data_IF_321382744051
#
_entry.id   IF_321382744051
#
_cell.length_a   1.000
_cell.length_b   1.000
_cell.length_c   1.000
_cell.angle_alpha   90.00
_cell.angle_beta   90.00
_cell.angle_gamma   90.00
#
_symmetry.space_group_name_H-M   'P 1'
#
loop_
_entity.id
_entity.type
_entity.pdbx_description
1 polymer ?
#
# COMPACT_ATOMS: atom_id res chain seq x y z
N UNK A 1 -21.02 -14.55 -12.41
CA UNK A 1 -20.03 -14.03 -12.70
C UNK A 1 -19.46 -12.48 -13.66
N UNK A 2 -20.17 -11.96 -14.28
CA UNK A 2 -20.23 -10.58 -15.02
C UNK A 2 -20.93 -9.57 -14.05
N UNK A 3 -21.79 -9.85 -13.34
CA UNK A 3 -22.61 -8.61 -12.62
C UNK A 3 -21.69 -8.36 -11.28
N UNK A 4 -20.53 -9.74 -10.51
CA UNK A 4 -19.73 -9.03 -9.40
C UNK A 4 -18.91 -8.48 -10.33
N UNK A 5 -17.87 -8.67 -11.46
CA UNK A 5 -16.65 -7.95 -12.33
C UNK A 5 -17.59 -6.15 -12.05
N UNK A 6 -18.43 -6.03 -12.78
CA UNK A 6 -19.43 -4.54 -12.89
C UNK A 6 -19.53 -4.11 -11.47
N UNK A 7 -19.59 -4.61 -10.75
CA UNK A 7 -19.82 -4.51 -9.06
C UNK A 7 -18.77 -4.04 -8.09
N UNK A 8 -17.54 -4.44 -8.76
CA UNK A 8 -16.09 -4.61 -8.34
C UNK A 8 -16.01 -3.47 -8.24
N UNK A 9 -15.41 -2.60 -6.55
CA UNK A 9 -14.98 -1.43 -6.95
C UNK A 9 -13.75 -1.30 -7.14
N UNK A 10 -13.10 -0.21 -7.80
CA UNK A 10 -11.59 0.28 -8.31
C UNK A 10 -10.85 0.16 -7.14
N UNK A 11 -11.21 0.61 -5.92
CA UNK A 11 -9.88 0.30 -4.88
C UNK A 11 -9.66 -0.67 -4.26
N UNK A 12 -10.25 -1.72 -4.61
CA UNK A 12 -9.89 -2.88 -4.18
C UNK A 12 -8.78 -3.51 -4.49
N UNK A 13 -7.93 -2.92 -5.26
CA UNK A 13 -6.69 -2.98 -5.67
C UNK A 13 -5.44 -2.77 -4.49
N UNK A 14 -6.23 -1.72 -3.75
CA UNK A 14 -5.41 -1.56 -2.41
C UNK A 14 -5.46 -2.92 -1.43
N UNK A 15 -6.66 -3.58 -1.43
CA UNK A 15 -6.65 -4.95 -0.49
C UNK A 15 -5.57 -5.95 -1.35
N UNK A 16 -6.10 -6.13 -2.92
CA UNK A 16 -4.84 -6.34 -3.15
C UNK A 16 -3.45 -6.73 -3.03
N UNK A 17 -3.08 -5.34 -3.09
CA UNK A 17 -1.62 -5.25 -2.54
C UNK A 17 -1.48 -5.99 -1.08
N UNK A 18 -2.45 -5.41 -0.01
CA UNK A 18 -2.07 -5.45 0.97
C UNK A 18 -2.22 -6.78 1.62
N UNK A 19 -2.86 -7.92 0.77
CA UNK A 19 -2.71 -9.56 1.11
C UNK A 19 -1.41 -9.94 0.43
N UNK A 20 -0.94 -9.62 -0.41
CA UNK A 20 0.30 -9.97 -1.16
C UNK A 20 1.86 -9.18 0.19
N UNK A 21 1.03 -8.39 0.47
CA UNK A 21 2.34 -7.70 1.92
C UNK A 21 2.17 -8.53 2.98
N UNK A 22 1.40 -8.84 3.24
CA UNK A 22 0.58 -9.41 4.50
C UNK A 22 1.13 -11.36 4.53
N UNK A 23 0.80 -11.74 3.25
CA UNK A 23 1.96 -13.16 2.98
C UNK A 23 3.50 -13.30 3.00
N UNK A 24 3.95 -11.75 2.73
CA UNK A 24 5.33 -11.18 3.08
C UNK A 24 6.07 -11.39 4.76
N UNK A 25 5.17 -10.25 5.20
CA UNK A 25 4.93 -9.88 6.78
C UNK A 25 5.27 -11.33 7.65
N UNK A 26 4.12 -12.42 7.01
CA UNK A 26 3.92 -13.72 7.98
C UNK A 26 4.85 -14.87 7.57
N UNK A 27 5.36 -14.55 6.75
CA UNK A 27 6.29 -15.61 5.68
C UNK A 27 7.07 -16.66 6.84
N UNK A 28 7.82 -15.61 8.13
CA UNK A 28 9.01 -16.22 9.00
C UNK A 28 7.84 -17.39 9.51
N UNK A 29 6.12 -17.76 9.62
CA UNK A 29 5.35 -18.17 10.22
C UNK A 29 5.45 -19.59 9.49
N UNK A 30 5.58 -20.02 8.55
CA UNK A 30 5.81 -20.77 6.94
C UNK A 30 5.46 -20.02 6.06
N UNK A 31 5.87 -20.69 4.65
CA UNK A 31 5.04 -20.93 3.28
C UNK A 31 3.81 -20.57 3.02
N UNK A 32 3.30 -21.69 3.56
CA UNK A 32 2.02 -21.87 3.44
C UNK A 32 1.43 -20.97 3.45
N UNK A 33 1.72 -19.93 4.84
CA UNK A 33 0.60 -18.36 4.75
C UNK A 33 0.64 -17.56 3.85
N UNK A 34 1.89 -17.44 3.57
CA UNK A 34 2.59 -16.40 2.45
C UNK A 34 1.78 -16.97 0.87
N UNK A 35 2.04 -18.34 0.72
CA UNK A 35 1.01 -18.74 -0.38
C UNK A 35 -0.79 -18.49 -0.37
N UNK A 36 -1.12 -18.80 0.54
CA UNK A 36 -2.33 -18.25 0.87
C UNK A 36 -2.76 -16.99 0.54
N UNK A 37 -2.26 -15.71 1.52
CA UNK A 37 -2.03 -14.71 0.91
C UNK A 37 -1.80 -14.25 -0.41
N UNK A 38 -0.69 -14.54 -1.22
CA UNK A 38 -0.40 -14.23 -2.20
C UNK A 38 -1.72 -15.21 -3.50
N UNK A 39 -2.22 -16.10 -3.60
CA UNK A 39 -3.17 -16.76 -4.09
C UNK A 39 -4.82 -15.83 -4.03
N UNK A 40 -5.13 -15.39 -2.48
CA UNK A 40 -6.23 -14.83 -2.35
C UNK A 40 -5.74 -12.66 -3.24
N UNK A 41 -4.34 -12.48 -3.21
CA UNK A 41 -4.07 -11.39 -4.21
C UNK A 41 -4.22 -11.37 -5.46
N UNK A 42 -3.04 -12.50 -5.80
CA UNK A 42 -3.57 -13.04 -7.62
C UNK A 42 -5.14 -13.20 -8.15
N UNK A 43 -6.12 -13.48 -6.84
CA UNK A 43 -7.29 -13.72 -7.31
C UNK A 43 -7.78 -12.25 -7.86
N UNK A 44 -7.75 -11.37 -6.64
CA UNK A 44 -8.42 -10.25 -7.23
C UNK A 44 -7.61 -9.42 -8.22
N UNK A 45 -6.60 -9.80 -8.57
CA UNK A 45 -5.82 -8.96 -9.80
C UNK A 45 -5.98 -9.53 -10.74
N UNK A 46 -7.09 -10.77 -10.84
CA UNK A 46 -7.61 -11.29 -11.94
C UNK A 46 -8.76 -11.10 -12.36
N UNK A 47 -9.64 -10.20 -10.96
CA UNK A 47 -10.78 -10.29 -11.12
C UNK A 47 -10.76 -8.35 -11.36
N UNK A 48 -9.61 -7.55 -10.99
CA UNK A 48 -9.65 -5.96 -11.50
C UNK A 48 -9.48 -5.93 -13.01
N UNK A 49 -8.25 -7.36 -13.63
CA UNK A 49 -7.61 -7.38 -15.14
C UNK A 49 -8.67 -7.29 -15.48
N UNK A 50 -9.90 -8.40 -15.85
CA UNK A 50 -11.12 -9.15 -16.29
C UNK A 50 -12.17 -7.69 -16.04
N UNK A 51 -12.29 -6.74 -15.46
CA UNK A 51 -13.12 -5.66 -14.89
C UNK A 51 -12.19 -4.65 -15.86
N UNK A 52 -11.18 -3.86 -16.12
CA UNK A 52 -11.21 -3.22 -16.74
C UNK A 52 -10.81 -3.69 -18.53
N UNK A 53 -10.92 -4.89 -18.82
CA UNK A 53 -11.13 -5.59 -20.22
C UNK A 53 -12.15 -5.71 -20.54
N UNK A 54 -13.50 -5.47 -19.56
CA UNK A 54 -15.10 -5.36 -20.08
C UNK A 54 -15.70 -4.43 -19.42
N UNK A 55 -14.98 -3.57 -18.77
CA UNK A 55 -15.64 -2.01 -18.44
C UNK A 55 -14.74 -1.34 -18.29
N UNK A 56 -14.30 -0.92 -19.54
CA UNK A 56 -12.99 0.03 -19.53
C UNK A 56 -13.87 1.49 -19.58
N UNK A 57 -14.89 1.74 -19.94
CA UNK A 57 -15.23 2.80 -19.35
C UNK A 57 -15.23 3.40 -18.17
N UNK A 58 -16.67 2.51 -17.63
CA UNK A 58 -16.75 2.48 -15.91
C UNK A 58 -15.26 2.40 -15.33
N UNK A 59 -14.78 1.80 -15.58
CA UNK A 59 -13.38 2.19 -14.77
C UNK A 59 -12.25 3.77 -14.96
N UNK A 60 -13.14 4.09 -16.21
CA UNK A 60 -12.25 5.41 -16.65
C UNK A 60 -12.95 7.00 -15.59
N UNK A 61 -14.41 6.33 -15.77
CA UNK A 61 -15.55 7.02 -14.62
C UNK A 61 -15.38 7.08 -13.28
N UNK A 62 -14.97 5.70 -12.67
CA UNK A 62 -14.64 5.52 -11.64
C UNK A 62 -13.08 6.51 -11.02
N UNK A 63 -12.06 6.65 -11.86
CA UNK A 63 -10.79 7.69 -12.14
C UNK A 63 -11.25 9.09 -12.03
N UNK A 64 -12.29 9.12 -12.11
CA UNK A 64 -12.66 10.80 -12.22
C UNK A 64 -12.34 11.30 -11.06
N UNK A 65 -12.96 10.12 -10.03
CA UNK A 65 -13.13 10.54 -8.70
C UNK A 65 -11.30 10.59 -7.99
N UNK A 66 -10.72 11.90 -7.25
CA UNK A 66 -9.56 12.21 -6.71
C UNK A 66 -9.01 10.91 -5.73
N UNK A 67 -9.95 10.69 -4.68
CA UNK A 67 -9.61 9.42 -4.24
C UNK A 67 -9.42 8.46 -4.66
N UNK A 68 -10.61 7.72 -5.77
CA UNK A 68 -10.29 6.19 -6.61
C UNK A 68 -9.11 6.52 -7.07
N UNK A 69 -8.57 7.52 -8.15
CA UNK A 69 -7.96 8.27 -8.84
C UNK A 69 -6.28 7.67 -8.31
N UNK A 70 -5.87 8.35 -6.78
CA UNK A 70 -4.99 8.28 -5.89
C UNK A 70 -4.84 6.95 -5.30
N UNK A 71 -5.94 5.42 -5.12
CA UNK A 71 -5.77 4.62 -4.85
C UNK A 71 -5.10 3.73 -5.80
N UNK A 72 -6.11 3.60 -7.17
CA UNK A 72 -5.95 3.26 -8.32
C UNK A 72 -4.30 2.77 -8.46
N UNK A 73 -2.68 3.37 -8.22
CA UNK A 73 -1.55 3.19 -8.40
C UNK A 73 -1.35 1.72 -7.53
N UNK A 74 -1.91 1.48 -6.27
CA UNK A 74 -1.96 0.29 -5.29
C UNK A 74 -1.75 -1.06 -6.42
N UNK A 75 -2.55 -1.12 -7.57
CA UNK A 75 -2.48 -1.92 -8.62
C UNK A 75 -1.43 -2.52 -9.03
N UNK A 76 -0.41 -1.37 -9.56
CA UNK A 76 1.30 -1.24 -10.23
C UNK A 76 2.23 -1.61 -8.79
N UNK A 77 2.25 -1.24 -7.59
CA UNK A 77 2.63 -1.39 -6.87
C UNK A 77 2.09 -3.12 -6.03
N UNK A 78 1.12 -3.87 -6.18
CA UNK A 78 0.53 -5.18 -6.11
C UNK A 78 1.05 -6.09 -7.37
N UNK A 79 1.34 -5.48 -8.25
CA UNK A 79 1.85 -6.25 -9.67
C UNK A 79 3.61 -6.54 -9.23
N UNK A 80 4.28 -5.34 -8.71
CA UNK A 80 5.44 -5.46 -8.31
C UNK A 80 6.12 -6.97 -7.24
N UNK A 81 4.69 -6.53 -6.23
CA UNK A 81 4.94 -7.17 -5.08
C UNK A 81 4.84 -8.89 -5.58
N UNK A 82 3.56 -9.19 -6.06
CA UNK A 82 3.64 -10.86 -7.24
C UNK A 82 4.62 -10.98 -7.90
N UNK A 83 4.81 -10.03 -8.29
CA UNK A 83 6.32 -10.34 -9.58
C UNK A 83 7.61 -11.60 -8.36
N UNK A 84 7.53 -11.02 -7.15
CA UNK A 84 8.43 -11.92 -6.39
C UNK A 84 7.68 -12.90 -5.80
N UNK A 85 6.63 -13.32 -5.89
CA UNK A 85 6.44 -14.67 -5.62
C UNK A 85 5.73 -15.63 -7.23
N UNK A 86 6.34 -15.20 -7.96
CA UNK A 86 6.61 -15.77 -9.48
C UNK A 86 8.19 -15.83 -9.69
N UNK A 87 9.10 -15.31 -9.04
CA UNK A 87 10.17 -15.50 -8.97
C UNK A 87 10.68 -16.99 -9.39
N UNK A 88 10.47 -17.68 -7.94
CA UNK A 88 10.68 -19.00 -8.01
C UNK A 88 10.69 -20.32 -8.85
N UNK A 89 9.32 -19.97 -9.83
CA UNK A 89 8.74 -20.80 -10.67
C UNK A 89 9.05 -20.25 -11.90
N UNK A 90 9.11 -18.74 -12.25
CA UNK A 90 9.45 -18.21 -13.89
C UNK A 90 10.36 -17.02 -13.78
N UNK A 91 11.81 -17.02 -13.43
CA UNK A 91 12.65 -15.80 -12.86
C UNK A 91 12.14 -14.45 -14.33
N UNK A 92 12.38 -15.22 -15.20
CA UNK A 92 12.40 -14.33 -16.42
C UNK A 92 10.99 -13.83 -16.47
N UNK A 93 9.55 -14.21 -16.27
CA UNK A 93 8.46 -13.72 -16.46
C UNK A 93 8.26 -12.81 -15.34
N UNK A 94 8.68 -13.18 -13.83
CA UNK A 94 8.42 -12.38 -13.01
C UNK A 94 9.47 -11.23 -13.20
N UNK A 95 10.57 -11.25 -13.66
CA UNK A 95 11.21 -9.90 -14.05
C UNK A 95 10.48 -9.12 -14.70
N UNK A 96 9.81 -9.81 -15.90
CA UNK A 96 9.06 -9.06 -17.15
C UNK A 96 7.65 -8.23 -16.34
N UNK A 97 7.09 -8.83 -15.63
CA UNK A 97 6.22 -8.38 -14.18
C UNK A 97 6.18 -7.13 -13.42
N UNK A 98 7.94 -7.32 -12.95
CA UNK A 98 8.15 -6.49 -12.12
C UNK A 98 8.09 -4.75 -12.90
N UNK A 99 9.15 -5.17 -14.26
CA UNK A 99 8.89 -3.72 -15.05
C UNK A 99 8.01 -3.41 -15.63
N UNK A 100 6.93 -4.40 -15.77
CA UNK A 100 5.09 -3.77 -16.17
C UNK A 100 4.54 -2.86 -15.26
N UNK A 101 4.80 -3.61 -13.79
CA UNK A 101 4.48 -3.06 -12.32
C UNK A 101 5.07 -1.39 -12.01
N UNK A 102 6.51 -1.75 -12.35
CA UNK A 102 7.44 -0.46 -12.41
C UNK A 102 6.97 0.91 -13.68
N UNK A 103 6.70 0.28 -14.79
CA UNK A 103 6.34 1.38 -15.98
C UNK A 103 4.87 1.92 -15.89
N UNK A 104 4.00 0.92 -15.55
CA UNK A 104 2.51 1.68 -15.05
C UNK A 104 2.66 2.33 -13.71
N UNK A 105 3.45 1.95 -12.79
CA UNK A 105 3.31 3.25 -11.74
C UNK A 105 3.84 4.26 -12.41
N UNK A 106 5.03 4.71 -13.05
CA UNK A 106 5.60 6.67 -13.83
C UNK A 106 4.19 6.68 -14.29
N UNK A 107 3.60 5.77 -15.41
CA UNK A 107 2.72 6.16 -16.17
C UNK A 107 1.56 6.96 -15.43
N UNK A 108 0.98 6.40 -13.97
CA UNK A 108 -0.04 6.39 -13.30
C UNK A 108 0.72 7.92 -12.49
N UNK A 109 1.88 8.04 -12.12
CA UNK A 109 2.50 9.53 -11.53
C UNK A 109 2.36 10.45 -12.71
N UNK A 110 2.39 10.28 -13.79
CA UNK A 110 2.36 11.28 -14.94
C UNK A 110 0.91 12.03 -15.04
N UNK A 111 0.25 11.01 -15.23
CA UNK A 111 -1.25 10.92 -15.39
C UNK A 111 -1.98 11.84 -14.17
N UNK A 112 -1.45 10.84 -12.46
CA UNK A 112 -2.48 11.98 -11.69
C UNK A 112 -1.77 13.33 -11.87
N UNK A 113 -0.44 13.62 -12.04
CA UNK A 113 -0.09 15.07 -12.15
C UNK A 113 -0.62 15.83 -12.78
N UNK A 114 -0.86 15.50 -14.06
CA UNK A 114 -1.30 15.97 -15.11
C UNK A 114 -3.02 16.74 -14.57
N UNK A 115 -3.46 15.37 -14.16
CA UNK A 115 -5.22 15.91 -14.21
C UNK A 115 -5.51 16.49 -12.72
N UNK A 116 -4.81 16.69 -11.56
CA UNK A 116 -4.84 16.98 -10.06
C UNK A 116 -3.78 17.76 -9.69
N UNK A 117 -2.41 18.10 -10.40
CA UNK A 117 -1.39 18.98 -9.60
C UNK A 117 -1.13 20.01 -10.81
N UNK A 118 -1.30 20.25 -11.83
CA UNK A 118 -1.43 21.32 -12.83
C UNK A 118 -2.55 21.91 -12.47
N UNK A 119 -3.89 20.74 -12.17
CA UNK A 119 -5.19 21.92 -11.63
C UNK A 119 -5.19 21.81 -10.53
N UNK A 120 -4.38 22.20 -9.50
CA UNK A 120 -4.47 22.25 -8.64
C UNK A 120 -5.90 23.05 -7.59
N UNK A 121 -6.45 21.48 -6.93
CA UNK A 121 -7.24 22.30 -6.15
C UNK A 121 -7.06 21.41 -4.15
N UNK A 122 -6.59 22.51 -3.57
CA UNK A 122 -6.42 21.77 -1.68
C UNK A 122 -7.67 20.75 -1.33
N UNK A 123 -8.70 21.36 -2.39
CA UNK A 123 -9.75 20.29 -1.97
C UNK A 123 -10.15 19.08 -2.24
N UNK A 124 -9.12 18.47 -3.21
CA UNK A 124 -8.92 17.09 -3.86
C UNK A 124 -7.87 16.88 -3.41
N UNK A 125 -7.04 17.22 -2.16
CA UNK A 125 -5.75 16.56 -1.67
C UNK A 125 -6.47 15.37 -0.84
N UNK A 126 -6.01 14.80 -0.75
CA UNK A 126 -6.45 13.47 0.05
C UNK A 126 -5.25 12.32 0.74
N UNK A 127 -5.26 11.99 1.86
CA UNK A 127 -3.45 11.12 2.30
C UNK A 127 -3.48 10.13 1.37
N UNK A 128 -4.23 9.97 0.39
CA UNK A 128 -4.17 8.98 -0.80
C UNK A 128 -3.09 9.27 -1.83
N UNK A 129 -3.14 11.17 -1.73
CA UNK A 129 -1.90 11.37 -2.85
C UNK A 129 -0.54 10.78 -2.24
N UNK A 130 -0.58 10.12 -1.08
CA UNK A 130 1.14 9.79 -0.69
C UNK A 130 1.08 7.97 -1.96
N UNK A 131 -0.08 7.29 -2.18
CA UNK A 131 0.23 6.29 -2.73
C UNK A 131 0.63 6.46 -4.43
N UNK A 132 0.59 7.54 -4.68
CA UNK A 132 1.08 8.10 -6.27
C UNK A 132 2.13 8.25 -6.37
N UNK A 133 3.02 8.75 -5.55
CA UNK A 133 4.05 9.66 -5.30
C UNK A 133 5.48 8.79 -4.61
N UNK A 134 4.98 8.26 -3.29
CA UNK A 134 5.80 7.56 -2.53
C UNK A 134 5.49 6.01 -2.87
N UNK A 135 4.40 5.64 -3.67
CA UNK A 135 4.34 4.07 -3.76
C UNK A 135 5.13 3.65 -4.62
N UNK A 136 5.44 4.39 -5.33
CA UNK A 136 6.94 3.67 -6.31
C UNK A 136 8.05 3.10 -5.66
N UNK A 137 8.11 2.94 -4.16
CA UNK A 137 9.29 2.45 -3.31
C UNK A 137 8.86 1.27 -2.91
N UNK A 138 7.64 0.83 -3.39
CA UNK A 138 7.69 -0.82 -3.39
C UNK A 138 8.29 -1.65 -4.43
N UNK A 139 8.95 -0.59 -5.69
CA UNK A 139 10.00 -1.19 -6.43
C UNK A 139 11.12 -1.03 -5.75
N UNK A 140 11.50 -0.13 -4.80
CA UNK A 140 12.63 -0.33 -3.85
C UNK A 140 12.99 -1.54 -2.77
N UNK A 141 11.65 -1.96 -2.46
CA UNK A 141 11.63 -2.93 -1.53
C UNK A 141 11.63 -4.30 -2.37
N UNK A 142 11.35 -4.33 -3.64
CA UNK A 142 10.86 -5.44 -4.39
C UNK A 142 12.22 -5.92 -5.13
N UNK A 143 13.21 -4.42 -6.08
CA UNK A 143 14.28 -4.08 -6.55
C UNK A 143 15.23 -5.50 -6.32
N UNK A 144 15.59 -5.78 -5.27
CA UNK A 144 16.60 -6.80 -4.56
C UNK A 144 16.46 -8.23 -4.94
N UNK A 145 15.18 -8.61 -5.39
CA UNK A 145 14.35 -10.06 -5.63
C UNK A 145 15.26 -10.08 -7.06
N UNK A 146 15.77 -9.07 -8.11
CA UNK A 146 15.75 -8.88 -9.46
C UNK A 146 17.15 -8.42 -9.60
N UNK A 147 18.20 -8.69 -9.09
CA UNK A 147 19.32 -8.29 -9.02
C UNK A 147 19.44 -6.56 -9.18
N UNK A 148 18.67 -5.70 -9.15
CA UNK A 148 18.05 -4.43 -9.78
C UNK A 148 18.25 -3.42 -8.13
N UNK A 149 19.18 -3.61 -7.26
CA UNK A 149 19.15 -2.93 -6.37
C UNK A 149 19.22 -1.40 -6.54
N UNK A 150 20.59 -0.67 -7.70
CA UNK A 150 20.38 0.57 -8.10
C UNK A 150 19.25 1.47 -8.32
N UNK A 151 18.33 0.83 -9.10
CA UNK A 151 17.13 1.07 -9.38
C UNK A 151 16.22 0.78 -8.05
N UNK A 152 16.27 0.41 -7.39
CA UNK A 152 15.44 0.20 -5.56
C UNK A 152 16.16 1.25 -5.06
N UNK A 153 17.45 2.09 -4.73
CA UNK A 153 18.03 3.27 -4.65
C UNK A 153 17.15 4.17 -5.34
N UNK A 154 16.82 4.27 -6.34
CA UNK A 154 16.91 5.82 -7.43
C UNK A 154 15.01 6.24 -6.72
N UNK A 155 14.48 4.78 -6.95
CA UNK A 155 13.35 4.99 -6.38
C UNK A 155 12.92 4.89 -4.70
N UNK A 156 13.57 4.40 -4.05
CA UNK A 156 13.56 5.17 -2.44
C UNK A 156 13.63 6.13 -2.38
N UNK A 157 15.15 6.99 -3.28
CA UNK A 157 15.17 8.64 -3.00
C UNK A 157 13.97 9.93 -3.39
N UNK A 158 13.75 9.27 -4.30
CA UNK A 158 11.92 9.53 -5.76
C UNK A 158 11.54 9.83 -4.35
N UNK A 159 10.88 8.75 -3.99
CA UNK A 159 9.87 8.31 -2.75
C UNK A 159 9.82 9.10 -1.18
N UNK A 160 11.50 9.06 -1.13
CA UNK A 160 11.49 10.11 0.08
C UNK A 160 11.26 11.54 0.32
N UNK A 161 12.00 12.18 -1.08
CA UNK A 161 12.07 13.96 -1.62
C UNK A 161 10.47 13.77 -1.68
N UNK A 162 9.50 13.12 -2.25
CA UNK A 162 8.08 12.75 -2.72
C UNK A 162 7.34 13.04 -1.09
N UNK A 163 7.99 11.88 0.11
CA UNK A 163 7.08 12.21 0.90
C UNK A 163 6.99 13.32 1.42
N UNK A 164 8.44 13.83 1.68
CA UNK A 164 8.47 15.22 2.77
C UNK A 164 8.31 16.81 1.92
N UNK A 165 7.80 16.52 0.59
CA UNK A 165 7.18 17.87 -0.20
C UNK A 165 6.03 17.62 0.16
N UNK A 166 5.22 16.27 0.03
CA UNK A 166 3.71 16.19 0.26
C UNK A 166 3.04 16.23 1.37
N UNK A 167 4.01 15.95 2.74
CA UNK A 167 3.84 15.97 3.75
C UNK A 167 2.84 17.28 4.52
N UNK A 168 3.61 18.89 4.13
CA UNK A 168 3.61 19.56 4.15
C UNK A 168 1.56 20.31 3.52
N UNK A 169 1.41 19.89 2.80
CA UNK A 169 0.48 19.90 1.93
C UNK A 169 -0.70 19.02 2.21
N UNK A 170 -0.18 17.62 2.23
CA UNK A 170 -1.54 16.94 3.08
C UNK A 170 -1.63 17.30 4.44
N UNK A 171 -0.82 17.93 5.37
CA UNK A 171 -1.34 17.97 6.43
C UNK A 171 -2.37 19.70 6.41
N UNK A 172 -1.69 21.05 5.55
CA UNK A 172 -2.81 21.78 5.72
C UNK A 172 -3.93 21.31 5.23
N UNK A 173 -4.08 20.15 4.20
CA UNK A 173 -5.49 19.83 4.02
C UNK A 173 -6.56 18.85 5.29
N UNK A 174 -5.74 18.39 5.91
CA UNK A 174 -6.53 17.74 6.90
C UNK A 174 -6.47 18.80 8.60
N UNK A 175 -5.95 19.13 8.67
CA UNK A 175 -5.28 20.38 9.96
C UNK A 175 -6.32 21.16 9.83
N UNK A 176 -5.90 22.38 8.28
CA UNK A 176 -6.50 23.70 8.35
C UNK A 176 -7.82 23.43 7.80
N UNK A 177 -8.03 23.07 6.80
CA UNK A 177 -8.62 22.82 5.65
C UNK A 177 -10.26 22.29 6.15
N UNK A 178 -10.08 20.95 6.40
CA UNK A 178 -11.03 20.36 6.82
C UNK A 178 -11.87 19.64 5.49
N UNK A 179 -13.05 19.43 6.18
CA UNK A 179 -13.61 18.91 4.74
C UNK A 179 -13.77 17.73 4.06
N UNK A 180 -13.14 16.27 4.84
CA UNK A 180 -12.86 15.33 3.95
C UNK A 180 -14.66 14.52 4.23
N UNK A 181 -14.51 14.58 3.13
CA UNK A 181 -15.95 13.65 3.23
C UNK A 181 -16.76 12.31 3.26
N UNK A 182 -16.96 11.72 4.28
CA UNK A 182 -16.90 10.92 4.98
C UNK A 182 -16.60 9.66 4.65
N UNK A 183 -16.71 9.30 2.73
CA UNK A 183 -16.64 7.93 1.70
C UNK A 183 -14.43 8.08 1.55
N UNK A 184 -14.34 9.07 2.31
CA UNK A 184 -12.74 9.72 1.99
C UNK A 184 -11.68 9.19 3.16
N UNK A 185 -12.38 9.80 4.70
CA UNK A 185 -12.21 9.14 5.97
C UNK A 185 -11.59 7.78 5.71
N UNK A 186 -11.56 7.18 5.09
CA UNK A 186 -10.31 5.76 5.51
C UNK A 186 -9.35 5.98 5.25
N UNK A 187 -8.69 7.07 4.20
CA UNK A 187 -7.83 7.29 3.55
C UNK A 187 -6.87 7.52 4.70
N UNK A 188 -7.34 8.03 5.67
CA UNK A 188 -6.61 8.85 6.92
C UNK A 188 -5.45 7.80 7.33
N UNK A 189 -6.02 6.41 7.55
CA UNK A 189 -5.07 5.29 7.94
C UNK A 189 -3.95 5.05 6.83
N UNK A 190 -3.72 6.35 5.33
CA UNK A 190 -2.85 6.16 4.63
C UNK A 190 -1.40 6.85 5.09
N UNK A 191 -1.40 7.81 6.16
CA UNK A 191 -0.03 8.48 6.74
C UNK A 191 0.55 7.24 7.60
N UNK A 192 0.57 6.13 7.70
CA UNK A 192 1.18 5.21 8.40
C UNK A 192 2.10 4.92 6.88
N UNK A 193 2.04 4.92 5.93
CA UNK A 193 2.61 4.23 5.13
C UNK A 193 3.42 4.74 4.40
N UNK A 194 3.79 6.06 4.56
CA UNK A 194 5.01 6.88 3.31
C UNK A 194 6.38 6.55 4.22
N UNK A 195 6.27 6.84 5.75
CA UNK A 195 7.96 6.04 6.36
C UNK A 195 7.89 4.47 6.77
N UNK A 196 6.82 4.01 6.76
CA UNK A 196 7.42 2.46 6.72
C UNK A 196 8.03 2.16 4.90
N UNK A 197 7.12 2.51 4.13
CA UNK A 197 7.17 2.13 3.11
C UNK A 197 8.53 2.66 2.44
N UNK A 198 9.63 3.92 2.91
CA UNK A 198 10.22 4.54 2.88
C UNK A 198 11.48 3.25 3.77
N UNK A 199 11.15 3.24 4.83
CA UNK A 199 11.98 2.38 6.00
C UNK A 199 12.26 1.20 4.81
N UNK A 200 10.80 0.10 5.04
CA UNK A 200 11.36 -1.10 4.23
C UNK A 200 12.21 -0.60 2.57
N UNK A 201 11.93 -0.07 2.09
CA UNK A 201 12.84 0.26 0.77
C UNK A 201 14.33 0.28 1.05
N UNK A 202 14.70 1.31 2.18
CA UNK A 202 15.85 1.66 2.50
C UNK A 202 16.30 0.13 3.12
N UNK A 203 15.52 -0.76 4.37
CA UNK A 203 16.06 -1.78 4.67
C UNK A 203 16.34 -2.91 3.77
N UNK A 204 15.78 -2.95 1.88
CA UNK A 204 16.21 -4.07 1.07
C UNK A 204 17.01 -3.04 0.48
N UNK A 205 16.88 -2.18 -0.42
CA UNK A 205 17.90 -1.79 -1.30
C UNK A 205 19.37 -1.38 -0.90
N UNK A 206 19.37 -0.95 0.38
CA UNK A 206 20.77 -0.55 0.99
C UNK A 206 21.38 -1.45 1.39
N UNK A 207 22.73 -1.87 1.16
CA UNK A 207 23.43 -2.83 1.81
C UNK A 207 24.17 -2.41 3.46
N UNK A 208 24.67 -1.61 2.93
CA UNK A 208 25.16 -0.50 3.97
C UNK A 208 24.29 0.67 4.64
N UNK A 209 24.11 0.24 5.81
CA UNK A 209 23.10 1.48 6.69
C UNK A 209 23.37 2.42 7.63
N UNK A 210 22.88 3.43 7.22
CA UNK A 210 23.52 4.83 8.05
C UNK A 210 22.02 4.69 9.38
N UNK A 211 22.69 4.37 10.64
CA UNK A 211 21.92 4.73 11.68
C UNK A 211 21.09 5.76 11.62
N UNK A 212 21.59 6.75 11.12
CA UNK A 212 20.66 8.28 11.48
C UNK A 212 19.48 8.10 10.64
N UNK A 213 19.83 7.72 9.31
CA UNK A 213 18.47 7.40 8.24
C UNK A 213 17.76 6.31 8.86
N UNK A 214 18.19 5.27 9.66
CA UNK A 214 17.39 3.83 9.99
C UNK A 214 16.53 4.63 11.35
N UNK A 215 17.46 5.40 11.74
CA UNK A 215 16.38 5.73 13.27
C UNK A 215 15.31 6.71 12.93
N UNK A 216 15.82 7.67 11.92
CA UNK A 216 14.58 8.63 11.35
C UNK A 216 13.58 7.99 10.86
N UNK A 217 13.56 7.52 10.00
CA UNK A 217 12.51 6.30 9.68
C UNK A 217 11.12 5.59 10.33
N UNK A 218 12.36 4.91 11.16
CA UNK A 218 11.39 3.90 12.11
C UNK A 218 10.94 5.48 13.06
N UNK A 219 11.54 6.62 13.93
CA UNK A 219 10.84 7.29 14.57
C UNK A 219 9.62 7.71 13.82
N UNK A 220 9.34 8.41 12.61
CA UNK A 220 8.74 8.95 11.29
C UNK A 220 7.35 7.79 11.40
N UNK A 221 7.89 6.36 11.43
CA UNK A 221 7.22 5.55 10.56
C UNK A 221 6.40 4.99 11.90
N UNK A 222 6.74 4.80 13.38
CA UNK A 222 5.71 4.79 14.82
C UNK A 222 5.48 5.84 15.25
N UNK A 223 5.47 7.51 15.08
CA UNK A 223 4.82 8.37 15.69
C UNK A 223 3.77 7.91 14.19
N UNK A 224 3.97 8.30 12.91
CA UNK A 224 2.32 8.11 12.08
C UNK A 224 1.78 6.65 12.63
N UNK A 225 2.15 5.59 12.82
CA UNK A 225 1.60 4.51 12.97
C UNK A 225 0.89 5.22 14.29
N UNK A 226 1.38 5.31 15.57
CA UNK A 226 0.27 5.80 17.08
C UNK A 226 -0.59 6.50 16.49
N UNK A 227 -0.33 7.69 15.74
CA UNK A 227 -1.54 8.63 14.95
C UNK A 227 -2.61 8.35 14.34
N UNK A 228 -2.81 7.33 13.82
CA UNK A 228 -3.76 6.44 12.84
C UNK A 228 -4.20 5.49 14.00
N UNK A 229 -3.28 4.83 14.94
CA UNK A 229 -3.95 3.76 15.68
C UNK A 229 -4.71 4.26 16.51
N UNK A 230 -4.70 5.43 17.30
CA UNK A 230 -5.93 6.52 17.95
C UNK A 230 -6.84 6.72 16.97
N UNK A 231 -6.66 7.15 15.75
CA UNK A 231 -8.06 7.52 15.07
C UNK A 231 -8.62 5.99 14.69
N UNK A 232 -8.15 4.92 14.36
CA UNK A 232 -8.16 3.63 13.66
C UNK A 232 -9.76 3.19 14.39
N UNK A 233 -10.30 3.48 15.89
CA UNK A 233 -11.20 2.95 16.41
C UNK A 233 -12.29 3.61 16.03
N UNK A 234 -12.47 4.94 15.37
CA UNK A 234 -13.40 5.67 15.33
C UNK A 234 -13.70 5.28 13.26
N UNK A 235 -12.50 5.29 12.68
CA UNK A 235 -12.53 5.07 11.27
C UNK A 235 -13.46 3.88 11.23
N UNK A 236 -13.02 2.61 11.76
CA UNK A 236 -13.79 1.26 11.55
C UNK A 236 -14.83 1.21 11.90
N UNK A 237 -15.53 2.54 13.25
CA UNK A 237 -16.82 2.19 13.14
C UNK A 237 -17.67 2.82 11.94
N UNK A 238 -17.57 3.48 10.62
CA UNK A 238 -18.04 4.10 9.66
C UNK A 238 -18.54 2.73 8.66
N UNK A 239 -19.81 2.93 8.06
CA UNK A 239 -20.31 2.05 6.92
C UNK A 239 -19.00 1.83 6.38
N UNK A 240 -19.59 0.42 5.28
CA UNK A 240 -18.51 0.21 4.46
C UNK A 240 -18.41 1.26 3.53
N UNK A 241 -17.02 1.66 2.86
CA UNK A 241 -17.15 2.36 1.37
C UNK A 241 -16.01 1.51 1.29
N UNK A 242 -15.54 1.75 -0.45
CA UNK A 242 -14.88 1.18 -0.96
C UNK A 242 -13.42 1.57 -0.28
N UNK A 243 -12.75 2.74 -0.12
CA UNK A 243 -12.16 3.62 0.72
C UNK A 243 -11.45 2.75 1.86
N UNK A 244 -12.15 1.48 2.27
CA UNK A 244 -11.49 0.73 3.51
C UNK A 244 -10.82 -0.15 3.19
N UNK A 245 -10.22 -0.42 1.84
CA UNK A 245 -8.64 -0.97 0.98
C UNK A 245 -7.49 0.27 1.94
N UNK A 246 -8.01 1.64 2.07
CA UNK A 246 -6.54 2.39 2.35
C UNK A 246 -6.55 2.11 4.05
N UNK A 247 -7.45 0.83 4.75
CA UNK A 247 -6.63 0.28 5.78
C UNK A 247 -5.66 -0.71 6.10
N UNK A 248 -5.29 -0.97 4.76
CA UNK A 248 -4.76 -2.47 4.80
C UNK A 248 -3.11 -2.64 4.69
N UNK A 249 -2.88 -2.05 3.49
CA UNK A 249 -1.30 -1.97 2.71
C UNK A 249 -0.06 -0.95 3.87
N UNK A 250 -1.13 0.36 4.55
CA UNK A 250 -0.39 1.17 5.61
C UNK A 250 0.27 0.16 6.66
N UNK A 251 -0.88 -0.69 7.31
CA UNK A 251 -0.59 -1.22 8.94
C UNK A 251 0.29 -2.40 8.11
N UNK A 252 0.44 -2.99 7.19
CA UNK A 252 0.80 -4.43 6.46
C UNK A 252 2.38 -4.07 6.51
N UNK A 253 2.65 -2.73 5.72
CA UNK A 253 4.03 -2.24 5.33
C UNK A 253 4.77 -1.82 6.59
N UNK A 254 4.18 -1.26 7.66
CA UNK A 254 4.52 -0.91 9.16
C UNK A 254 4.97 -1.99 9.96
N UNK A 255 4.41 -2.87 9.80
CA UNK A 255 4.66 -4.16 10.77
C UNK A 255 5.72 -4.92 9.78
N UNK A 256 6.34 -4.75 8.51
CA UNK A 256 7.69 -5.49 7.59
C UNK A 256 8.71 -4.09 8.26
N UNK A 257 8.47 -3.12 7.89
CA UNK A 257 9.64 -1.97 7.92
C UNK A 257 10.32 -1.97 9.77
N UNK A 258 9.35 -2.23 10.33
CA UNK A 258 9.92 -2.51 12.12
C UNK A 258 10.72 -4.17 11.61
N UNK A 259 9.92 -4.59 11.38
CA UNK A 259 10.59 -6.58 11.14
C UNK A 259 12.01 -6.82 10.74
N UNK A 260 11.66 -5.85 9.25
CA UNK A 260 13.36 -5.75 8.52
C UNK A 260 14.05 -4.96 9.58
N UNK A 261 13.70 -4.17 10.37
CA UNK A 261 14.45 -3.19 11.27
C UNK A 261 15.29 -4.29 12.42
N UNK A 262 13.91 -4.43 12.81
CA UNK A 262 14.60 -5.49 14.27
C UNK A 262 15.45 -6.83 14.15
N UNK A 263 15.73 -7.41 12.45
CA UNK A 263 16.19 -8.52 12.11
C UNK A 263 17.52 -7.86 12.00
N UNK A 264 17.78 -6.53 10.93
CA UNK A 264 18.89 -5.75 10.89
C UNK A 264 19.62 -5.70 12.04
N UNK A 265 18.57 -5.11 13.13
CA UNK A 265 19.57 -4.46 14.59
C UNK A 265 20.32 -5.63 15.10
N UNK A 266 19.73 -6.97 15.32
CA UNK A 266 20.19 -8.42 15.72
C UNK A 266 21.04 -9.07 15.15
N UNK A 267 21.10 -9.20 14.04
CA UNK A 267 22.23 -9.34 12.97
C UNK A 267 23.73 -8.85 13.05
N UNK A 268 23.29 -7.19 13.60
CA UNK A 268 24.30 -6.29 13.75
C UNK A 268 24.59 -6.45 15.24
N UNK A 269 24.29 -7.39 15.82
CA UNK A 269 25.16 -6.81 17.20
C UNK A 269 24.86 -5.88 18.28
N UNK A 270 23.16 -5.22 17.93
CA UNK A 270 22.32 -4.46 18.45
C UNK A 270 21.19 -4.15 18.56
N UNK A 271 20.97 -5.81 19.58
CA UNK A 271 19.08 -5.91 19.14
C UNK A 271 18.50 -4.71 20.25
N UNK A 272 17.03 -4.60 20.07
CA UNK A 272 16.23 -3.61 20.78
C UNK A 272 15.60 -4.31 21.17
N UNK A 273 14.97 -4.61 22.71
CA UNK A 273 14.13 -5.74 23.34
C UNK A 273 12.99 -5.02 22.50
N UNK A 274 12.74 -4.02 22.96
CA UNK A 274 11.39 -3.35 22.75
C UNK A 274 10.45 -3.57 21.12
N UNK A 275 11.25 -3.80 20.21
CA UNK A 275 10.86 -3.83 18.96
C UNK A 275 10.60 -5.47 18.79
N UNK A 276 11.02 -6.09 19.52
CA UNK A 276 10.36 -7.85 19.24
C UNK A 276 8.41 -7.41 19.46
N UNK A 277 8.56 -6.84 20.61
CA UNK A 277 6.87 -6.81 20.80
C UNK A 277 6.06 -5.90 19.63
N UNK A 278 6.82 -4.82 19.04
CA UNK A 278 6.12 -3.79 18.38
C UNK A 278 6.16 -4.73 17.04
N UNK A 279 6.62 -5.57 16.79
CA UNK A 279 6.82 -6.31 15.40
C UNK A 279 5.70 -6.99 15.30
N UNK A 280 5.46 -7.79 16.68
CA UNK A 280 4.58 -8.96 16.90
C UNK A 280 3.37 -8.07 17.25
N UNK A 281 2.93 -7.19 17.61
CA UNK A 281 2.02 -6.12 17.59
C UNK A 281 1.13 -6.11 16.19
N UNK A 282 2.27 -5.33 15.30
CA UNK A 282 1.83 -4.69 14.13
C UNK A 282 1.55 -5.58 13.32
N UNK A 283 2.62 -7.09 13.50
CA UNK A 283 2.45 -7.93 12.53
C UNK A 283 0.50 -8.81 12.55
N UNK A 284 0.59 -8.73 14.12
CA UNK A 284 -0.99 -9.06 14.60
C UNK A 284 -2.35 -8.30 13.77
N UNK A 285 -1.82 -7.02 14.23
CA UNK A 285 -3.01 -5.96 13.82
C UNK A 285 -3.40 -5.52 12.05
N UNK A 286 -2.13 -5.66 11.54
CA UNK A 286 -1.63 -5.81 10.30
C UNK A 286 -2.71 -7.02 9.38
N UNK A 287 -2.29 -7.98 9.70
CA UNK A 287 -3.59 -8.90 9.34
C UNK A 287 -4.57 -9.41 9.44
N UNK A 288 -4.96 -8.68 11.06
CA UNK A 288 -6.68 -8.49 11.26
C UNK A 288 -7.24 -7.72 10.64
N UNK A 289 -6.18 -6.44 10.56
CA UNK A 289 -7.30 -5.43 9.23
C UNK A 289 -7.34 -6.13 7.91
N UNK A 290 -6.83 -6.62 7.77
CA UNK A 290 -6.23 -7.20 6.25
C UNK A 290 -7.35 -8.39 5.99
N UNK A 291 -7.85 -8.70 6.71
CA UNK A 291 -8.75 -9.75 6.92
C UNK A 291 -10.40 -9.46 7.10
N UNK A 292 -10.14 -8.49 7.63
CA UNK A 292 -11.54 -7.97 8.40
C UNK A 292 -12.10 -6.94 7.27
N UNK A 293 -10.82 -6.29 6.28
CA UNK A 293 -11.40 -5.18 5.14
C UNK A 293 -11.74 -6.61 4.11
N UNK A 294 -10.95 -7.82 4.05
CA UNK A 294 -11.29 -8.44 3.16
C UNK A 294 -13.10 -9.17 3.07
N UNK A 295 -13.23 -9.63 4.52
CA UNK A 295 -14.88 -10.34 5.01
C UNK A 295 -15.51 -8.86 3.87
N UNK A 296 -15.32 -7.58 4.60
CA UNK A 296 -16.18 -6.74 4.11
C UNK A 296 -16.15 -6.12 2.73
N UNK A 297 -15.43 -6.24 2.00
CA UNK A 297 -15.62 -6.86 0.36
C UNK A 297 -16.40 -7.90 0.06
N UNK A 298 -16.23 -9.06 0.56
CA UNK A 298 -16.94 -10.41 -0.07
C UNK A 298 -18.34 -9.84 0.29
N UNK A 299 -18.99 -9.54 1.47
CA UNK A 299 -19.82 -9.22 2.31
C UNK A 299 -20.84 -8.07 1.04
N UNK A 300 -19.76 -7.12 0.72
CA UNK A 300 -20.35 -6.29 -0.27
C UNK A 300 -20.80 -6.20 -1.97
N UNK A 301 -19.66 -7.77 -2.12
CA UNK A 301 -19.52 -8.29 -3.30
C UNK A 301 -21.16 -9.08 -3.39
N UNK A 302 -21.04 -10.01 -2.40
CA UNK A 302 -22.06 -11.17 -2.57
C UNK A 302 -23.55 -10.59 -2.08
N UNK A 303 -23.45 -9.22 -1.21
CA UNK A 303 -25.08 -8.48 -0.95
C UNK A 303 -25.98 -8.42 -2.11
N UNK A 304 -27.24 -8.05 -2.20
CA UNK A 304 -28.10 -8.05 -2.99
C UNK A 304 -28.16 -7.14 -3.26
N UNK A 305 -28.67 -6.42 -4.58
CA UNK A 305 -28.93 -4.86 -4.57
C UNK A 305 -29.58 -3.92 -4.29
N UNK A 306 -30.90 -4.50 -3.73
CA UNK A 306 -32.22 -3.50 -2.58
C UNK A 306 -30.84 -3.42 -0.89
N UNK A 307 -29.72 -4.17 -0.93
CA UNK A 307 -28.91 -4.26 0.61
C UNK A 307 -27.84 -3.25 0.50
N UNK A 308 -27.45 -2.98 -0.53
CA UNK A 308 -26.16 -2.12 -1.04
C UNK A 308 -26.33 -0.16 -0.78
N UNK A 309 -26.86 0.21 -0.05
CA UNK A 309 -26.66 1.49 0.48
C UNK A 309 -26.05 2.13 1.56
#
# INVERSE_FOLDING_TARGET
MKQIIKKLPVPIVGLMLALAAAGNLVLSYGEIYRTIFGALSAIILLLVLAKIIMFPKGVSEALDNPVVASVFPTLSMGIMLLSTYLKPFASSIAFGMWIIGLMLHIILIILFTKNYLFNFNIKKVFPSWFIVYVGIVVGSVTAPAFDMGNVGKILFWFGLVSYFALLPVVLKRIIKIKEIPEPALPTMAIFTAPAALCLAGYMSSFQEKNMLMVWLLVALSQASYLFVLLQLPKLLKLKFYPSYSAFTFPMVISGISIKLTNGFLANSGNPVAILKYIVKFEEFLGVAIVLYVLIRYISFLLAKPETAK
#
